data_IF_877981115817
#
_entry.id   IF_877981115817
#
_cell.length_a   1.000
_cell.length_b   1.000
_cell.length_c   1.000
_cell.angle_alpha   90.00
_cell.angle_beta   90.00
_cell.angle_gamma   90.00
#
_symmetry.space_group_name_H-M   'P 1'
#
loop_
_entity.id
_entity.type
_entity.pdbx_description
1 polymer ?
#
# COMPACT_ATOMS: atom_id res chain seq x y z
N UNK A 1 8.73 -22.31 2.71
CA UNK A 1 8.90 -22.61 1.13
C UNK A 1 8.87 -21.67 0.08
N UNK A 2 9.81 -21.88 -0.93
CA UNK A 2 10.05 -20.21 -1.57
C UNK A 2 8.75 -20.49 -3.02
N UNK A 3 7.64 -19.55 -2.59
CA UNK A 3 6.83 -19.38 -4.00
C UNK A 3 7.48 -19.16 -5.71
N UNK A 4 7.92 -18.01 -5.18
CA UNK A 4 8.26 -17.10 -6.42
C UNK A 4 9.66 -16.67 -6.15
N UNK A 5 10.28 -16.10 -7.30
CA UNK A 5 11.33 -15.22 -7.20
C UNK A 5 11.23 -14.35 -8.65
N UNK A 6 11.36 -13.48 -8.16
CA UNK A 6 10.92 -11.91 -9.42
C UNK A 6 12.78 -11.15 -9.64
N UNK A 7 13.40 -10.82 -9.94
CA UNK A 7 14.46 -10.05 -10.74
C UNK A 7 14.22 -9.16 -11.51
N UNK A 8 14.33 -8.01 -11.23
CA UNK A 8 13.84 -6.34 -11.79
C UNK A 8 14.82 -5.51 -11.65
N UNK A 9 15.23 -4.59 -12.94
CA UNK A 9 16.33 -4.06 -12.50
C UNK A 9 15.70 -2.41 -11.77
N UNK A 10 16.44 -1.74 -11.46
CA UNK A 10 15.66 -0.72 -9.47
C UNK A 10 15.66 0.35 -10.55
N UNK A 11 15.95 0.76 -11.27
CA UNK A 11 16.50 1.88 -11.90
C UNK A 11 14.75 2.09 -12.91
N UNK A 12 13.96 1.33 -12.94
CA UNK A 12 12.56 1.85 -13.81
C UNK A 12 11.71 0.53 -13.64
N UNK A 13 12.17 -0.30 -12.81
CA UNK A 13 11.21 -1.91 -12.16
C UNK A 13 11.28 -2.60 -13.30
N UNK A 14 12.05 -2.32 -14.51
CA UNK A 14 12.04 -3.49 -15.75
C UNK A 14 12.02 -5.07 -15.40
N UNK A 15 11.15 -5.93 -15.08
CA UNK A 15 11.14 -7.39 -15.14
C UNK A 15 12.52 -7.59 -15.81
N UNK A 16 13.68 -8.40 -15.00
CA UNK A 16 14.59 -9.70 -16.07
C UNK A 16 13.95 -10.92 -16.13
N UNK A 17 14.16 -11.30 -15.02
CA UNK A 17 14.02 -12.79 -15.42
C UNK A 17 12.76 -12.97 -13.98
N UNK A 18 11.73 -14.12 -14.11
CA UNK A 18 10.99 -14.67 -13.19
C UNK A 18 11.02 -15.70 -13.25
N UNK A 19 10.69 -16.45 -11.87
CA UNK A 19 10.12 -18.03 -11.71
C UNK A 19 9.17 -18.32 -11.28
N UNK A 20 7.81 -18.62 -10.98
CA UNK A 20 6.60 -18.73 -10.42
C UNK A 20 6.57 -20.43 -10.22
N UNK A 21 6.12 -21.07 -9.01
CA UNK A 21 5.79 -22.21 -8.77
C UNK A 21 3.98 -22.11 -8.92
N UNK A 22 3.83 -23.55 -9.82
CA UNK A 22 2.15 -23.49 -10.31
C UNK A 22 2.07 -24.63 -9.98
N UNK A 23 1.17 -24.57 -8.08
CA UNK A 23 0.80 -25.58 -7.64
C UNK A 23 -0.74 -25.53 -7.80
N UNK A 24 -1.32 -26.39 -8.76
CA UNK A 24 -2.83 -25.88 -9.18
C UNK A 24 -3.40 -25.87 -8.26
N UNK A 25 -3.07 -25.65 -7.08
CA UNK A 25 -4.76 -25.44 -5.51
C UNK A 25 -4.21 -24.25 -5.38
N UNK A 26 -3.01 -22.96 -5.88
CA UNK A 26 -3.04 -22.01 -5.26
C UNK A 26 -3.11 -20.48 -6.07
N UNK A 27 -3.34 -21.06 -7.38
CA UNK A 27 -3.06 -20.36 -8.65
C UNK A 27 -3.39 -18.91 -8.51
N UNK A 28 -5.00 -19.00 -7.78
CA UNK A 28 -5.51 -17.07 -7.76
C UNK A 28 -4.58 -16.24 -7.04
N UNK A 29 -4.00 -16.63 -6.30
CA UNK A 29 -2.92 -16.03 -4.84
C UNK A 29 -2.23 -15.57 -5.20
N UNK A 30 -1.44 -16.42 -6.35
CA UNK A 30 -0.37 -16.44 -6.80
C UNK A 30 0.44 -15.02 -7.70
N UNK A 31 -1.23 -14.68 -8.54
CA UNK A 31 -1.12 -13.47 -9.25
C UNK A 31 -1.20 -12.06 -8.36
N UNK A 32 -2.18 -12.11 -7.23
CA UNK A 32 -2.01 -10.88 -6.58
C UNK A 32 -0.91 -10.47 -5.88
N UNK A 33 0.01 -11.75 -5.36
CA UNK A 33 1.26 -11.20 -5.37
C UNK A 33 2.36 -10.89 -6.15
N UNK A 34 1.81 -11.58 -7.17
CA UNK A 34 3.18 -11.27 -8.61
C UNK A 34 2.63 -9.63 -8.81
N UNK A 35 1.28 -8.72 -8.97
CA UNK A 35 0.92 -7.32 -9.17
C UNK A 35 1.50 -6.90 -8.35
N UNK A 36 1.56 -7.33 -6.27
CA UNK A 36 2.35 -6.90 -5.53
C UNK A 36 3.93 -6.27 -5.77
N UNK A 37 4.41 -7.41 -6.08
CA UNK A 37 6.00 -7.54 -6.52
C UNK A 37 6.30 -6.31 -7.38
N UNK A 38 5.06 -6.28 -8.41
CA UNK A 38 5.69 -5.12 -9.28
C UNK A 38 5.21 -3.63 -8.94
N UNK A 39 4.22 -3.80 -8.13
CA UNK A 39 4.22 -2.46 -7.09
C UNK A 39 5.49 -1.84 -6.58
N UNK A 40 5.69 -3.02 -5.70
CA UNK A 40 7.40 -2.71 -4.89
C UNK A 40 8.16 -1.78 -5.79
N UNK A 41 8.74 -3.09 -7.19
CA UNK A 41 9.59 -2.57 -7.84
C UNK A 41 9.41 -1.23 -8.03
N UNK A 42 8.29 -0.47 -8.53
CA UNK A 42 7.99 0.84 -8.84
C UNK A 42 8.14 1.39 -7.83
N UNK A 43 7.97 1.59 -6.33
CA UNK A 43 8.39 1.71 -5.08
C UNK A 43 9.75 2.25 -4.35
N UNK A 44 10.21 1.17 -5.04
CA UNK A 44 11.83 1.12 -5.05
C UNK A 44 12.65 1.82 -5.56
N UNK A 45 13.47 2.53 -5.03
CA UNK A 45 14.60 3.07 -5.29
C UNK A 45 16.35 3.22 -4.66
N UNK A 46 16.64 4.19 -5.14
CA UNK A 46 18.41 3.78 -4.59
C UNK A 46 18.42 4.54 -3.23
N UNK A 47 17.47 4.88 -2.56
CA UNK A 47 16.97 5.59 -0.96
C UNK A 47 16.72 4.14 -0.20
N UNK A 48 16.09 3.01 -0.99
CA UNK A 48 15.48 2.35 -0.29
C UNK A 48 16.63 1.30 0.22
N UNK A 49 16.12 0.35 1.37
CA UNK A 49 17.69 -0.26 1.96
C UNK A 49 17.74 -1.47 1.41
N UNK A 50 19.13 -1.78 1.38
CA UNK A 50 19.53 -3.10 0.28
C UNK A 50 18.85 -4.28 0.62
N UNK A 51 19.09 -4.29 2.01
CA UNK A 51 18.21 -5.83 2.22
C UNK A 51 16.66 -5.36 3.09
N UNK A 52 15.70 -6.31 2.91
CA UNK A 52 14.59 -5.66 3.36
C UNK A 52 13.61 -6.74 3.40
N UNK A 53 12.91 -7.01 4.63
CA UNK A 53 11.81 -8.33 4.28
C UNK A 53 10.32 -7.67 4.48
N UNK A 54 9.52 -7.66 3.36
CA UNK A 54 8.22 -7.09 3.52
C UNK A 54 6.56 -8.20 3.67
N UNK A 55 6.05 -8.05 4.99
CA UNK A 55 4.94 -9.13 5.13
C UNK A 55 4.41 -8.35 4.45
N UNK A 56 3.33 -9.35 3.61
CA UNK A 56 2.35 -9.77 3.46
C UNK A 56 1.10 -10.79 3.50
N UNK A 57 0.12 -10.28 4.27
CA UNK A 57 -0.49 -11.17 4.56
C UNK A 57 -0.02 -12.87 5.51
N UNK A 58 -0.14 -14.15 4.81
CA UNK A 58 0.40 -14.78 5.37
C UNK A 58 2.13 -15.22 5.12
N UNK A 59 2.44 -14.47 3.69
CA UNK A 59 3.70 -14.33 3.49
C UNK A 59 4.37 -13.45 3.45
N UNK A 60 5.57 -13.65 3.28
CA UNK A 60 7.13 -12.61 3.26
C UNK A 60 7.76 -12.57 2.13
N UNK A 61 7.89 -11.17 1.62
CA UNK A 61 8.79 -11.02 0.45
C UNK A 61 10.56 -10.30 0.87
N UNK A 62 11.12 -11.65 0.65
CA UNK A 62 12.72 -10.92 1.12
C UNK A 62 13.66 -10.47 -0.47
N UNK A 63 13.65 -8.92 -0.08
CA UNK A 63 14.08 -8.41 -0.98
C UNK A 63 15.76 -7.89 -0.66
N UNK A 64 16.50 -7.94 -1.81
CA UNK A 64 18.15 -7.55 -1.85
C UNK A 64 18.27 -6.99 -3.05
N UNK A 65 18.90 -5.42 -2.87
CA UNK A 65 19.66 -5.13 -3.97
C UNK A 65 20.52 -4.76 -4.13
N UNK A 66 21.38 -4.93 -5.28
CA UNK A 66 22.92 -5.25 -5.42
C UNK A 66 23.04 -3.99 -6.49
N UNK A 67 24.10 -3.36 -6.97
CA UNK A 67 24.11 -1.82 -7.59
C UNK A 67 24.97 -2.23 -8.76
N UNK A 68 26.14 -3.09 -7.90
CA UNK A 68 27.11 -3.76 -9.20
C UNK A 68 26.97 -4.96 -10.11
N UNK A 69 26.75 -4.65 -11.26
CA UNK A 69 26.16 -5.77 -12.30
C UNK A 69 26.06 -5.60 -13.62
N UNK A 70 26.41 -6.63 -14.89
CA UNK A 70 27.05 -6.74 -16.09
C UNK A 70 26.26 -5.65 -16.87
N UNK A 71 27.28 -4.85 -17.58
CA UNK A 71 26.76 -3.78 -18.28
C UNK A 71 25.34 -4.06 -19.14
N UNK A 72 25.25 -5.36 -19.72
CA UNK A 72 23.96 -5.65 -20.11
C UNK A 72 22.62 -5.08 -19.46
N UNK A 73 22.82 -5.59 -18.21
CA UNK A 73 20.82 -4.61 -17.54
C UNK A 73 21.09 -3.60 -17.83
N UNK A 74 21.99 -2.70 -17.79
CA UNK A 74 21.33 -1.18 -18.10
C UNK A 74 21.14 -0.86 -19.20
N UNK A 75 21.27 -1.96 -20.08
CA UNK A 75 21.21 -1.68 -22.08
C UNK A 75 19.41 -2.20 -22.28
N UNK A 76 19.38 -3.07 -21.77
CA UNK A 76 17.87 -4.05 -22.06
C UNK A 76 16.72 -2.96 -22.12
N UNK A 77 15.79 -3.33 -23.11
CA UNK A 77 14.37 -2.60 -22.80
C UNK A 77 13.09 -3.58 -23.03
N UNK A 78 13.50 -4.59 -23.16
CA UNK A 78 12.49 -5.36 -23.38
C UNK A 78 12.16 -5.91 -21.98
N UNK A 79 11.05 -6.22 -21.46
CA UNK A 79 10.91 -7.10 -20.28
C UNK A 79 11.31 -8.43 -20.53
N UNK A 80 11.76 -9.52 -19.68
CA UNK A 80 12.11 -10.79 -19.44
C UNK A 80 13.30 -10.61 -20.18
N UNK A 81 14.01 -10.38 -20.57
CA UNK A 81 15.05 -9.89 -21.58
C UNK A 81 15.93 -11.00 -20.89
N UNK A 82 15.76 -11.64 -19.62
CA UNK A 82 17.21 -12.88 -18.88
C UNK A 82 16.11 -13.91 -18.81
N UNK A 83 15.25 -13.90 -19.58
CA UNK A 83 13.90 -15.46 -19.08
C UNK A 83 14.68 -16.81 -19.18
N UNK A 84 16.26 -16.78 -19.86
CA UNK A 84 16.53 -18.32 -19.40
C UNK A 84 17.57 -18.12 -18.58
N UNK A 85 17.79 -17.63 -17.53
CA UNK A 85 18.41 -17.42 -16.29
C UNK A 85 17.01 -18.33 -15.59
N UNK A 86 15.67 -18.45 -15.85
CA UNK A 86 14.89 -18.93 -14.96
C UNK A 86 15.45 -20.58 -14.61
N UNK A 87 16.31 -21.53 -15.72
CA UNK A 87 16.81 -22.30 -15.24
C UNK A 87 17.96 -22.85 -14.19
N UNK A 88 18.58 -21.70 -14.14
CA UNK A 88 19.93 -21.40 -12.86
C UNK A 88 18.99 -21.01 -11.39
N UNK A 89 17.60 -19.82 -11.70
CA UNK A 89 16.96 -20.10 -10.64
C UNK A 89 16.31 -21.50 -10.03
N UNK A 90 15.61 -21.91 -10.72
CA UNK A 90 15.14 -23.14 -10.45
C UNK A 90 15.85 -23.98 -10.02
N UNK A 91 17.31 -24.59 -10.53
CA UNK A 91 18.12 -25.14 -9.59
C UNK A 91 18.71 -24.78 -8.51
N UNK A 92 18.94 -23.37 -8.55
CA UNK A 92 19.37 -22.84 -7.01
C UNK A 92 18.44 -23.10 -6.20
N UNK A 93 16.94 -22.85 -6.47
CA UNK A 93 15.80 -22.95 -5.48
C UNK A 93 16.03 -24.30 -4.70
N UNK A 94 16.04 -25.54 -6.38
CA UNK A 94 16.11 -26.71 -5.51
C UNK A 94 17.06 -27.41 -4.44
N UNK A 95 18.54 -26.42 -4.91
CA UNK A 95 19.36 -26.92 -3.61
C UNK A 95 19.15 -26.15 -2.43
N UNK A 96 18.05 -24.89 -2.37
CA UNK A 96 17.83 -24.64 -0.73
C UNK A 96 16.49 -24.93 -0.06
N UNK A 97 15.70 -25.43 -1.15
CA UNK A 97 14.63 -26.10 -0.67
C UNK A 97 14.99 -27.80 -0.46
N UNK A 98 15.50 -28.41 -0.71
CA UNK A 98 16.08 -29.64 0.26
C UNK A 98 16.80 -29.64 1.05
N UNK A 99 16.31 -30.10 2.12
CA UNK A 99 17.00 -29.71 3.55
C UNK A 99 17.53 -31.00 4.07
N UNK A 100 17.92 -31.97 2.84
CA UNK A 100 18.43 -33.44 2.94
C UNK A 100 20.13 -33.13 2.76
N UNK A 101 20.65 -31.90 2.27
CA UNK A 101 22.29 -31.72 1.85
C UNK A 101 22.49 -30.92 3.60
N UNK A 102 22.96 -31.59 4.13
CA UNK A 102 23.67 -31.57 5.75
C UNK A 102 25.02 -30.25 5.34
N UNK A 103 25.54 -30.57 4.41
CA UNK A 103 26.30 -29.67 3.99
C UNK A 103 25.77 -27.79 3.88
N UNK A 104 24.49 -27.53 3.07
CA UNK A 104 23.97 -26.36 3.58
C UNK A 104 23.43 -25.52 4.83
N UNK A 105 23.35 -26.95 5.88
CA UNK A 105 22.89 -26.14 7.20
C UNK A 105 24.05 -25.70 7.78
N UNK A 106 25.54 -25.86 7.75
CA UNK A 106 26.69 -25.01 8.06
C UNK A 106 26.61 -23.39 7.43
N UNK A 107 26.37 -23.46 6.33
CA UNK A 107 26.21 -22.56 5.40
C UNK A 107 25.12 -21.27 5.96
N UNK A 108 24.07 -22.11 5.85
CA UNK A 108 22.66 -21.74 6.38
C UNK A 108 22.95 -20.77 8.08
N UNK A 109 23.33 -21.74 8.94
CA UNK A 109 23.66 -21.10 10.44
C UNK A 109 24.17 -19.91 9.91
N UNK A 110 26.08 -19.44 9.35
CA UNK A 110 26.65 -18.81 9.68
C UNK A 110 25.67 -17.61 8.53
N UNK A 111 24.82 -18.03 7.81
CA UNK A 111 24.09 -16.63 7.20
C UNK A 111 22.93 -16.43 8.04
N UNK A 112 22.46 -16.88 9.27
CA UNK A 112 21.53 -16.44 10.06
C UNK A 112 21.70 -15.50 11.15
N UNK A 113 22.98 -15.70 11.12
CA UNK A 113 23.77 -14.18 12.40
C UNK A 113 23.37 -12.96 11.41
N UNK A 114 23.39 -13.21 10.14
CA UNK A 114 23.16 -11.73 9.06
C UNK A 114 21.83 -11.53 9.40
N UNK A 115 20.86 -12.54 9.67
CA UNK A 115 19.60 -11.83 9.29
C UNK A 115 18.64 -11.02 10.51
N UNK A 116 19.80 -11.22 11.56
CA UNK A 116 19.42 -10.42 12.64
C UNK A 116 19.24 -8.67 12.55
N UNK A 117 19.92 -8.38 11.41
CA UNK A 117 19.88 -6.85 11.05
C UNK A 117 18.74 -6.48 9.78
N UNK A 118 18.26 -7.32 9.11
CA UNK A 118 17.00 -7.39 8.54
C UNK A 118 15.79 -5.99 8.79
N UNK A 119 15.41 -5.53 7.77
CA UNK A 119 14.40 -4.20 7.85
C UNK A 119 13.36 -5.24 7.94
N UNK A 120 12.11 -5.49 8.80
CA UNK A 120 10.88 -5.62 8.37
C UNK A 120 9.79 -4.39 8.21
N UNK A 121 9.25 -4.03 6.74
CA UNK A 121 7.88 -3.72 6.98
C UNK A 121 6.72 -4.22 6.44
N UNK A 122 5.96 -3.42 6.93
CA UNK A 122 4.44 -4.02 5.87
C UNK A 122 4.46 -3.65 4.72
N UNK A 123 3.70 -4.63 3.67
CA UNK A 123 3.74 -4.09 2.45
C UNK A 123 2.31 -2.63 2.03
N UNK A 124 1.63 -2.53 2.76
CA UNK A 124 0.70 -1.71 2.66
C UNK A 124 1.50 -0.01 3.20
N UNK A 125 2.19 0.07 4.22
CA UNK A 125 3.21 0.96 4.37
C UNK A 125 4.00 1.06 3.24
N UNK A 126 4.78 0.56 2.40
CA UNK A 126 5.61 0.16 1.43
C UNK A 126 4.97 0.98 0.06
N UNK A 127 3.92 0.07 -0.04
CA UNK A 127 3.01 0.59 -1.48
C UNK A 127 1.80 1.93 -1.12
N UNK A 128 1.72 2.21 0.00
CA UNK A 128 0.98 3.17 -0.03
C UNK A 128 1.40 4.65 0.19
N UNK A 129 2.54 4.29 0.45
CA UNK A 129 3.85 5.61 0.54
C UNK A 129 3.86 6.58 -0.80
N UNK A 130 2.73 7.71 -0.40
CA UNK A 130 2.42 8.72 -1.51
C UNK A 130 0.82 8.62 -2.30
N UNK A 131 0.04 7.90 -1.50
CA UNK A 131 -1.50 7.12 -1.83
C UNK A 131 -2.18 7.74 -0.88
N UNK A 132 -1.90 8.02 0.34
CA UNK A 132 -2.52 7.78 1.57
C UNK A 132 -2.58 9.36 1.33
N UNK A 133 -1.86 10.23 1.49
CA UNK A 133 -1.68 11.71 1.56
C UNK A 133 -2.49 12.44 0.25
N UNK A 134 -3.17 11.58 -0.71
CA UNK A 134 -4.09 12.42 -1.33
C UNK A 134 -5.33 12.13 -1.06
N UNK A 135 -5.49 10.97 -0.84
CA UNK A 135 -6.78 10.11 -0.67
C UNK A 135 -7.56 10.86 0.96
N UNK A 136 -6.68 11.12 1.80
CA UNK A 136 -6.62 11.44 3.50
C UNK A 136 -7.19 13.33 3.12
N UNK A 137 -5.92 13.93 2.30
CA UNK A 137 -6.53 15.45 1.64
C UNK A 137 -7.82 15.27 0.95
N UNK A 138 -8.23 14.72 -0.05
CA UNK A 138 -9.57 14.69 -0.69
C UNK A 138 -10.51 14.24 0.60
N UNK A 139 -10.49 13.19 1.37
CA UNK A 139 -11.47 12.71 2.16
C UNK A 139 -11.80 13.92 3.59
N UNK A 140 -10.88 14.20 3.97
CA UNK A 140 -10.42 15.78 4.81
C UNK A 140 -11.56 17.15 3.97
N UNK A 141 -10.89 17.03 2.83
CA UNK A 141 -11.67 17.88 2.40
C UNK A 141 -12.84 18.16 2.33
N UNK A 142 -13.42 16.96 1.52
CA UNK A 142 -15.02 16.44 1.77
C UNK A 142 -15.81 17.05 2.82
N UNK A 143 -15.14 16.27 4.46
CA UNK A 143 -15.37 16.77 5.14
C UNK A 143 -15.60 17.92 6.09
N UNK A 144 -14.18 18.67 5.76
CA UNK A 144 -14.15 20.08 6.08
C UNK A 144 -15.41 21.02 5.62
N UNK A 145 -15.33 20.36 3.99
CA UNK A 145 -16.37 21.20 3.54
C UNK A 145 -18.31 20.32 3.97
N UNK A 146 -18.56 19.51 4.42
CA UNK A 146 -19.54 19.39 5.07
C UNK A 146 -19.76 19.67 6.26
N UNK A 147 -18.63 19.70 7.25
CA UNK A 147 -18.55 20.81 8.63
C UNK A 147 -18.93 22.13 8.70
N UNK A 148 -18.25 22.86 7.61
CA UNK A 148 -18.54 24.32 7.36
C UNK A 148 -20.35 24.01 7.30
N UNK A 149 -20.34 23.06 5.81
CA UNK A 149 -22.05 23.30 5.54
C UNK A 149 -22.82 23.18 6.99
N UNK A 150 -22.79 22.16 7.61
CA UNK A 150 -23.60 22.03 8.74
C UNK A 150 -23.57 23.54 9.66
N UNK A 151 -22.45 23.61 10.23
CA UNK A 151 -21.94 24.76 10.73
C UNK A 151 -22.91 25.83 10.26
N UNK A 152 -23.14 26.29 9.01
CA UNK A 152 -23.80 27.51 8.50
C UNK A 152 -25.54 27.27 8.38
N UNK A 153 -25.29 26.25 7.74
CA UNK A 153 -26.61 25.57 7.70
C UNK A 153 -28.03 25.35 9.59
N UNK A 154 -27.09 25.63 10.30
CA UNK A 154 -27.03 25.22 11.83
C UNK A 154 -27.43 26.68 12.51
N UNK A 155 -26.34 27.68 12.15
CA UNK A 155 -26.62 28.93 12.00
C UNK A 155 -27.64 29.75 11.46
N UNK A 156 -27.71 29.34 10.16
CA UNK A 156 -29.03 30.16 9.26
C UNK A 156 -30.19 29.40 9.38
N UNK A 157 -30.46 27.85 10.51
CA UNK A 157 -31.75 28.10 10.99
C UNK A 157 -32.23 28.46 12.14
N UNK A 158 -31.26 28.55 12.98
CA UNK A 158 -31.30 29.44 14.34
C UNK A 158 -31.40 30.83 14.12
N UNK A 159 -31.49 31.43 13.46
CA UNK A 159 -31.07 32.78 12.86
C UNK A 159 -33.00 32.96 12.57
N UNK A 160 -33.16 32.01 11.62
CA UNK A 160 -34.49 31.68 10.97
C UNK A 160 -35.25 31.19 12.29
N UNK A 161 -35.29 30.72 12.58
CA UNK A 161 -36.00 30.12 14.15
C UNK A 161 -36.35 31.33 14.96
N UNK A 162 -34.95 32.18 15.58
CA UNK A 162 -35.46 33.47 15.95
C UNK A 162 -36.35 33.95 15.32
N UNK A 163 -36.24 34.80 14.26
CA UNK A 163 -37.72 35.62 13.51
C UNK A 163 -38.73 34.72 13.77
N UNK A 164 -39.02 33.55 13.29
CA UNK A 164 -40.47 33.29 12.98
C UNK A 164 -41.11 33.01 14.76
N UNK A 165 -39.87 32.36 16.10
CA UNK A 165 -40.37 32.66 16.96
C UNK A 165 -40.70 34.13 17.52
N UNK A 166 -40.24 35.46 17.18
CA UNK A 166 -40.59 36.53 17.17
C UNK A 166 -41.73 37.05 16.64
N UNK A 167 -42.48 36.76 15.49
CA UNK A 167 -43.22 36.99 14.68
C UNK A 167 -44.47 36.41 15.61
N UNK A 168 -44.28 34.79 15.81
CA UNK A 168 -45.46 34.39 16.51
C UNK A 168 -45.42 34.96 17.69
N UNK A 169 -44.56 35.51 18.87
CA UNK A 169 -44.75 36.56 19.63
C UNK A 169 -45.51 37.96 19.62
N UNK A 170 -45.03 38.49 18.47
CA UNK A 170 -45.93 39.48 17.89
C UNK A 170 -47.34 39.33 17.56
N UNK A 171 -47.52 38.58 17.06
CA UNK A 171 -49.09 38.38 16.47
C UNK A 171 -49.87 37.66 17.86
N UNK A 172 -49.58 36.90 19.16
CA UNK A 172 -50.19 36.80 20.33
C UNK A 172 -50.50 38.15 20.83
N UNK A 173 -49.20 39.16 20.97
CA UNK A 173 -49.43 40.48 21.35
C UNK A 173 -50.49 40.98 21.29
N UNK A 174 -50.70 41.42 19.50
CA UNK A 174 -51.60 42.20 18.57
C UNK A 174 -52.85 41.30 19.34
N UNK A 175 -52.84 40.19 19.51
CA UNK A 175 -54.84 40.20 19.41
C UNK A 175 -54.84 40.12 21.43
N UNK A 176 -54.31 40.10 21.93
CA UNK A 176 -54.12 40.67 23.17
C UNK A 176 -54.56 42.13 23.17
N UNK A 177 -53.47 42.92 22.48
CA UNK A 177 -53.90 44.29 22.51
C UNK A 177 -55.56 44.80 22.46
N UNK A 178 -55.73 43.54 20.68
CA UNK A 178 -57.01 44.38 20.43
C UNK A 178 -57.96 43.74 21.24
N UNK A 179 -57.92 42.58 22.53
CA UNK A 179 -58.68 41.98 23.63
C UNK A 179 -58.91 42.95 23.98
N UNK A 180 -58.26 43.46 24.48
CA UNK A 180 -57.99 44.82 25.65
C UNK A 180 -58.94 45.84 25.12
N UNK A 181 -58.79 46.49 24.38
CA UNK A 181 -59.11 47.86 23.35
C UNK A 181 -60.76 47.60 23.05
N UNK A 182 -61.43 46.38 22.67
CA UNK A 182 -62.60 45.98 22.41
C UNK A 182 -63.57 45.96 23.34
N UNK A 183 -62.90 45.58 24.84
CA UNK A 183 -63.82 45.12 25.79
C UNK A 183 -63.25 46.40 26.84
#
# INVERSE_FOLDING_TARGET
MVLMTMIARIADGLPLAATMQEDEQTGRNILDYQNQAKMLFRKLGPLSPPRCTIETGPYLFHLLIEYDYGKRVNTVTRPYSFIEFDNYIQKAKKVFTDSRSRRNLNAINNQLQDVQRIMVQNIDDVLQRGTVLAELDTKTQNLSILSQKYKKDATYLNTKSFYVKLAAGGVVLLVFFLYFWVL
#
